data_IF_583165527040
#
_entry.id   IF_583165527040
#
_cell.length_a   1.000
_cell.length_b   1.000
_cell.length_c   1.000
_cell.angle_alpha   90.00
_cell.angle_beta   90.00
_cell.angle_gamma   90.00
#
_symmetry.space_group_name_H-M   'P 1'
#
loop_
_entity.id
_entity.type
_entity.pdbx_description
1 polymer ?
#
# COMPACT_ATOMS: atom_id res chain seq x y z
N UNK A 1 -18.57 -1.80 -13.68
CA UNK A 1 -18.26 -0.63 -13.15
C UNK A 1 -18.59 -0.65 -11.65
N UNK A 2 -17.65 -0.68 -10.67
CA UNK A 2 -18.13 -0.21 -8.92
C UNK A 2 -16.74 -0.50 -8.20
N UNK A 3 -15.15 -0.59 -8.61
CA UNK A 3 -14.47 -0.95 -7.50
C UNK A 3 -13.86 0.25 -6.96
N UNK A 4 -13.38 1.64 -7.58
CA UNK A 4 -13.21 2.92 -7.76
C UNK A 4 -13.53 3.39 -6.17
N UNK A 5 -14.80 3.74 -6.92
CA UNK A 5 -15.55 4.87 -5.45
C UNK A 5 -15.66 4.38 -4.56
N UNK A 6 -15.86 2.31 -4.20
CA UNK A 6 -16.02 2.07 -3.19
C UNK A 6 -14.76 2.10 -2.88
N UNK A 7 -13.50 2.07 -2.47
CA UNK A 7 -12.53 2.36 -2.71
C UNK A 7 -11.70 3.35 -1.46
N UNK A 8 -12.17 4.57 -2.46
CA UNK A 8 -12.12 5.80 -1.88
C UNK A 8 -12.91 6.14 -0.80
N UNK A 9 -14.19 5.74 -0.77
CA UNK A 9 -15.20 5.61 0.40
C UNK A 9 -14.63 4.76 1.54
N UNK A 10 -13.85 3.52 1.20
CA UNK A 10 -12.93 2.64 2.32
C UNK A 10 -12.13 3.21 2.77
N UNK A 11 -10.76 4.21 2.34
CA UNK A 11 -9.82 4.88 2.37
C UNK A 11 -9.99 5.51 3.26
N UNK A 12 -11.54 6.70 2.64
CA UNK A 12 -11.89 8.14 4.05
C UNK A 12 -12.67 7.15 5.27
N UNK A 13 -13.27 5.98 5.28
CA UNK A 13 -14.14 5.78 6.55
C UNK A 13 -12.92 4.90 7.58
N UNK A 14 -11.82 4.03 7.29
CA UNK A 14 -11.20 3.14 7.59
C UNK A 14 -9.95 4.05 8.03
N UNK A 15 -9.58 5.76 7.84
CA UNK A 15 -8.60 6.22 8.46
C UNK A 15 -6.77 5.78 8.22
N UNK A 16 -7.20 5.29 6.88
CA UNK A 16 -5.60 4.66 6.35
C UNK A 16 -4.75 6.05 6.60
N UNK A 17 -3.72 5.85 7.13
CA UNK A 17 -2.69 6.65 6.73
C UNK A 17 -1.56 6.42 5.41
N UNK A 18 -1.46 5.09 5.29
CA UNK A 18 -0.48 4.23 3.83
C UNK A 18 -1.63 3.62 2.93
N UNK A 19 -1.39 3.60 1.35
CA UNK A 19 -2.01 2.80 0.53
C UNK A 19 -0.59 2.16 0.14
N UNK A 20 -0.61 0.66 0.19
CA UNK A 20 0.13 0.21 -0.75
C UNK A 20 -0.71 -0.12 -1.78
N UNK A 21 -0.06 -0.02 -3.10
CA UNK A 21 -0.88 -0.25 -4.41
C UNK A 21 0.56 -0.36 -5.70
N UNK A 22 0.17 -0.79 -6.63
CA UNK A 22 1.39 -0.70 -8.02
C UNK A 22 0.86 0.70 -8.61
N UNK A 23 1.78 0.84 -9.68
CA UNK A 23 1.81 2.33 -10.59
C UNK A 23 0.90 2.10 -11.51
N UNK A 24 0.64 0.78 -12.08
CA UNK A 24 -0.36 1.16 -12.93
C UNK A 24 -2.18 1.32 -12.58
N UNK A 25 -2.18 1.02 -11.10
CA UNK A 25 -3.37 1.03 -10.01
C UNK A 25 -3.34 2.73 -9.55
N UNK A 26 -2.41 3.03 -9.46
CA UNK A 26 -2.68 4.33 -8.55
C UNK A 26 -3.10 5.53 -9.69
N UNK A 27 -2.94 5.57 -10.73
CA UNK A 27 -3.45 6.58 -12.18
C UNK A 27 -4.72 6.05 -12.23
N UNK A 28 -5.27 4.94 -11.57
CA UNK A 28 -6.84 4.90 -11.42
C UNK A 28 -7.48 4.73 -10.07
N UNK A 29 -6.39 4.98 -9.30
CA UNK A 29 -7.29 5.15 -7.94
C UNK A 29 -7.19 6.90 -7.25
N UNK A 30 -8.62 7.33 -7.55
CA UNK A 30 -8.40 8.81 -6.26
C UNK A 30 -8.07 8.28 -4.94
N UNK A 31 -6.74 8.71 -4.95
CA UNK A 31 -6.09 8.54 -3.82
C UNK A 31 -6.62 9.71 -2.50
N UNK A 32 -7.44 9.59 -1.61
CA UNK A 32 -7.78 11.03 -0.63
C UNK A 32 -6.31 11.82 -0.49
N UNK A 33 -6.24 13.06 -0.36
CA UNK A 33 -5.05 13.83 0.11
C UNK A 33 -4.42 13.14 1.28
N UNK A 34 -5.55 13.08 2.44
CA UNK A 34 -4.89 12.21 3.82
C UNK A 34 -3.77 11.28 3.44
N UNK A 35 -3.98 10.07 2.74
CA UNK A 35 -3.55 8.89 2.45
C UNK A 35 -2.14 9.43 1.31
N UNK A 36 -1.20 8.33 2.10
CA UNK A 36 -0.01 7.88 1.51
C UNK A 36 0.00 7.13 0.72
N UNK A 37 0.58 6.93 -0.48
CA UNK A 37 0.31 6.07 -1.61
C UNK A 37 1.85 5.60 -1.75
N UNK A 38 2.43 4.54 -1.54
CA UNK A 38 3.26 3.34 -1.98
C UNK A 38 3.18 2.61 -2.69
N UNK A 39 3.81 2.63 -3.83
CA UNK A 39 4.26 1.74 -5.29
C UNK A 39 5.03 0.57 -5.09
N UNK A 40 5.08 -0.77 -4.72
CA UNK A 40 5.34 -1.55 -4.64
C UNK A 40 6.53 -1.54 -5.82
N UNK A 41 6.05 -1.47 -7.25
CA UNK A 41 6.32 -1.75 -8.83
C UNK A 41 7.14 -0.58 -8.98
N UNK A 42 7.46 0.75 -8.07
CA UNK A 42 8.30 1.69 -8.04
C UNK A 42 9.77 1.83 -8.99
N UNK A 43 9.72 1.92 -10.01
CA UNK A 43 11.08 2.11 -10.57
C UNK A 43 11.86 2.53 -9.73
N UNK A 44 12.93 1.96 -10.37
CA UNK A 44 14.20 1.70 -9.19
C UNK A 44 14.69 0.59 -7.77
N UNK A 45 15.56 1.00 -7.55
CA UNK A 45 15.93 -0.23 -6.40
C UNK A 45 15.61 0.28 -5.03
N UNK A 46 14.39 0.94 -4.62
CA UNK A 46 14.09 1.66 -3.43
C UNK A 46 14.10 0.26 -2.57
N UNK A 47 14.31 -0.61 -2.51
CA UNK A 47 14.15 -2.06 -1.81
C UNK A 47 16.15 -2.26 -1.63
N UNK A 48 17.08 -1.56 -2.21
CA UNK A 48 18.35 -2.43 -2.49
C UNK A 48 18.97 -1.62 -0.98
N UNK A 49 19.58 -2.43 -0.31
CA UNK A 49 20.36 -2.08 0.82
C UNK A 49 19.12 -2.48 2.16
N UNK A 50 17.89 -3.26 1.79
CA UNK A 50 16.96 -3.56 2.49
C UNK A 50 17.45 -5.57 2.60
N UNK A 51 17.07 -5.96 3.66
CA UNK A 51 17.31 -7.21 4.24
C UNK A 51 16.40 -8.19 3.32
N UNK A 52 16.86 -9.40 2.50
CA UNK A 52 16.29 -10.36 1.71
C UNK A 52 16.14 -11.44 3.06
N UNK A 53 16.35 -11.47 4.14
CA UNK A 53 15.85 -12.29 4.82
C UNK A 53 14.59 -12.40 5.53
N UNK A 54 13.89 -13.41 5.62
CA UNK A 54 12.52 -13.36 6.53
C UNK A 54 12.70 -12.87 7.70
N UNK A 55 11.81 -12.13 8.21
CA UNK A 55 11.72 -11.00 9.63
C UNK A 55 11.56 -12.71 11.15
N UNK A 56 12.13 -12.64 12.02
CA UNK A 56 12.60 -13.20 13.00
C UNK A 56 10.65 -13.72 13.61
N UNK A 57 9.88 -15.23 13.18
CA UNK A 57 9.01 -14.90 13.40
C UNK A 57 8.46 -15.48 14.76
N UNK A 58 8.05 -14.48 15.41
CA UNK A 58 7.72 -14.22 17.11
C UNK A 58 6.42 -14.96 17.39
N UNK A 59 5.45 -15.20 16.13
CA UNK A 59 4.25 -16.13 15.90
C UNK A 59 3.71 -17.40 16.85
N UNK A 60 5.11 -18.18 17.65
CA UNK A 60 4.70 -19.08 18.38
C UNK A 60 3.87 -18.80 19.79
N UNK A 61 2.71 -19.63 19.71
CA UNK A 61 1.90 -19.46 21.50
C UNK A 61 3.19 -19.75 22.16
N UNK A 62 3.06 -19.09 23.38
CA UNK A 62 3.78 -19.37 24.75
C UNK A 62 2.67 -21.23 25.12
#
# INVERSE_FOLDING_TARGET
HYPEDRLAYMMHDSGIGLLLTQTSLQERLSVPAQVHSLCLDQDGDWLEGYSTANPVSFSHPL
#
